data_IF_194627689798
#
_entry.id   IF_194627689798
#
_cell.length_a   1.000
_cell.length_b   1.000
_cell.length_c   1.000
_cell.angle_alpha   90.00
_cell.angle_beta   90.00
_cell.angle_gamma   90.00
#
_symmetry.space_group_name_H-M   'P 1'
#
loop_
_entity.id
_entity.type
_entity.pdbx_description
1 polymer ?
#
# COMPACT_ATOMS: atom_id res chain seq x y z
N UNK A 1 -11.27 35.24 43.62
CA UNK A 1 -10.90 34.41 42.39
C UNK A 1 -11.80 33.64 41.64
N UNK A 2 -12.70 33.98 40.93
CA UNK A 2 -13.35 33.29 39.80
C UNK A 2 -13.07 32.92 38.79
N UNK A 3 -12.87 31.58 38.38
CA UNK A 3 -12.54 31.41 37.32
C UNK A 3 -13.91 30.57 36.26
N UNK A 4 -14.79 31.73 35.64
CA UNK A 4 -16.02 31.45 34.79
C UNK A 4 -15.74 30.66 33.49
N UNK A 5 -15.34 29.43 33.58
CA UNK A 5 -15.19 28.37 32.48
C UNK A 5 -17.01 28.69 31.61
N UNK A 6 -16.90 28.48 30.06
CA UNK A 6 -17.06 27.64 28.93
C UNK A 6 -18.76 29.04 28.48
N UNK A 7 -17.95 29.73 27.08
CA UNK A 7 -18.93 30.48 26.18
C UNK A 7 -18.85 29.26 25.03
N UNK A 8 -18.38 28.96 25.22
CA UNK A 8 -18.13 27.47 23.81
C UNK A 8 -19.54 26.47 23.64
N UNK A 9 -20.50 26.47 24.84
CA UNK A 9 -21.57 25.10 24.71
C UNK A 9 -22.88 25.76 24.27
N UNK A 10 -23.08 27.43 23.49
CA UNK A 10 -24.68 27.84 23.42
C UNK A 10 -24.53 27.97 21.80
N UNK A 11 -23.40 28.71 21.39
CA UNK A 11 -23.19 28.77 19.87
C UNK A 11 -23.75 27.56 18.58
N UNK A 12 -23.14 26.28 19.20
CA UNK A 12 -23.20 25.27 18.04
C UNK A 12 -24.64 24.45 18.41
N UNK A 13 -25.77 24.88 19.49
CA UNK A 13 -26.40 24.09 19.49
C UNK A 13 -27.81 24.50 18.84
N UNK A 14 -27.94 25.92 18.68
CA UNK A 14 -28.63 26.31 17.50
C UNK A 14 -29.00 26.15 15.75
N UNK A 15 -27.42 25.88 15.36
CA UNK A 15 -27.08 25.92 13.84
C UNK A 15 -27.55 24.62 13.51
N UNK A 16 -27.10 23.40 14.69
CA UNK A 16 -27.81 21.80 14.69
C UNK A 16 -28.93 21.76 14.55
N UNK A 17 -30.07 22.19 15.68
CA UNK A 17 -31.50 22.17 15.49
C UNK A 17 -31.82 22.45 14.43
N UNK A 18 -31.63 23.54 14.06
CA UNK A 18 -32.24 24.67 12.74
C UNK A 18 -31.59 23.70 11.17
N UNK A 19 -30.40 23.21 11.42
CA UNK A 19 -30.25 22.51 10.12
C UNK A 19 -30.51 21.02 10.12
N UNK A 20 -30.93 20.13 11.19
CA UNK A 20 -31.78 19.36 11.57
C UNK A 20 -33.50 19.64 11.18
N UNK A 21 -33.89 20.55 11.36
CA UNK A 21 -35.76 20.93 11.17
C UNK A 21 -35.37 21.18 9.90
N UNK A 22 -34.77 21.62 9.08
CA UNK A 22 -34.64 22.09 7.90
C UNK A 22 -34.57 20.40 6.54
N UNK A 23 -33.55 19.65 7.42
CA UNK A 23 -33.74 18.34 6.69
C UNK A 23 -35.02 17.93 6.70
N UNK A 24 -35.66 17.55 7.96
CA UNK A 24 -36.96 17.55 7.92
C UNK A 24 -38.64 18.17 7.56
N UNK A 25 -37.97 19.10 6.43
CA UNK A 25 -38.94 19.63 6.10
C UNK A 25 -39.33 18.50 4.63
N UNK A 26 -40.28 17.93 4.71
CA UNK A 26 -40.45 16.57 3.49
C UNK A 26 -40.62 16.89 2.24
N UNK A 27 -40.00 18.27 1.81
CA UNK A 27 -40.07 18.51 0.47
C UNK A 27 -38.12 18.99 0.14
N UNK A 28 -37.79 18.84 1.19
CA UNK A 28 -36.21 18.76 0.94
C UNK A 28 -35.76 17.58 1.14
N UNK A 29 -36.03 16.88 1.97
CA UNK A 29 -35.77 15.29 2.27
C UNK A 29 -35.69 14.37 0.59
N UNK A 30 -36.83 14.62 0.49
CA UNK A 30 -36.85 14.23 -0.95
C UNK A 30 -35.89 14.28 -2.07
N UNK A 31 -35.54 15.80 -2.45
CA UNK A 31 -34.46 15.86 -3.48
C UNK A 31 -33.38 15.59 -2.69
N UNK A 32 -32.86 15.58 -1.66
CA UNK A 32 -31.54 15.29 -1.34
C UNK A 32 -31.66 13.34 -0.93
N UNK A 33 -32.71 13.03 -1.27
CA UNK A 33 -32.00 11.32 -1.70
C UNK A 33 -32.37 11.35 -2.97
N UNK A 34 -32.81 12.13 -4.02
CA UNK A 34 -32.56 12.28 -5.46
C UNK A 34 -31.28 12.60 -5.78
N UNK A 35 -30.51 13.13 -5.20
CA UNK A 35 -29.20 13.73 -5.36
C UNK A 35 -28.24 12.45 -4.79
N UNK A 36 -28.64 12.01 -3.55
CA UNK A 36 -27.86 10.68 -3.19
C UNK A 36 -27.99 9.84 -4.21
N UNK A 37 -28.87 9.72 -4.16
CA UNK A 37 -29.11 7.93 -5.53
C UNK A 37 -28.04 8.39 -6.63
N UNK A 38 -28.56 9.44 -7.28
CA UNK A 38 -28.20 10.11 -9.04
C UNK A 38 -26.43 9.39 -8.37
N UNK A 39 -25.99 10.41 -7.73
CA UNK A 39 -24.71 10.03 -7.27
C UNK A 39 -24.04 8.71 -7.24
N UNK A 40 -24.73 7.97 -5.80
CA UNK A 40 -24.35 7.02 -6.23
C UNK A 40 -24.82 5.81 -7.78
N UNK A 41 -25.80 6.15 -8.14
CA UNK A 41 -25.79 5.26 -9.40
C UNK A 41 -24.63 5.77 -10.79
N UNK A 42 -23.79 7.21 -10.29
CA UNK A 42 -23.10 7.79 -11.15
C UNK A 42 -21.77 6.69 -11.15
N UNK A 43 -20.83 6.95 -9.20
CA UNK A 43 -19.94 6.06 -8.94
C UNK A 43 -20.21 4.92 -9.71
N UNK A 44 -21.49 4.07 -9.34
CA UNK A 44 -21.54 2.36 -9.89
C UNK A 44 -21.73 2.62 -11.29
N UNK A 45 -21.92 3.33 -12.35
CA UNK A 45 -21.71 3.61 -13.69
C UNK A 45 -20.10 3.61 -13.87
N UNK A 46 -19.45 4.26 -13.56
CA UNK A 46 -18.00 4.49 -13.33
C UNK A 46 -17.32 3.18 -13.43
N UNK A 47 -17.65 2.89 -12.03
CA UNK A 47 -16.72 1.63 -11.97
C UNK A 47 -17.01 0.46 -12.89
N UNK A 48 -18.44 0.33 -13.30
CA UNK A 48 -18.53 -0.56 -14.56
C UNK A 48 -18.18 -0.04 -15.66
N UNK A 49 -17.55 1.07 -15.93
CA UNK A 49 -16.78 0.93 -17.16
C UNK A 49 -15.80 1.48 -17.23
N UNK A 50 -14.86 1.32 -16.16
CA UNK A 50 -13.53 0.96 -15.36
C UNK A 50 -13.30 -0.20 -15.95
N UNK A 51 -14.15 -1.12 -15.12
CA UNK A 51 -13.86 -2.77 -14.95
C UNK A 51 -14.43 -3.35 -16.12
N UNK A 52 -15.19 -2.84 -17.07
CA UNK A 52 -15.47 -3.32 -18.47
C UNK A 52 -13.87 -2.82 -19.20
N UNK A 53 -14.09 -1.83 -19.37
CA UNK A 53 -12.67 -1.09 -19.92
C UNK A 53 -11.23 -2.39 -19.99
N UNK A 54 -10.92 -2.55 -18.50
CA UNK A 54 -10.14 -3.18 -17.97
C UNK A 54 -10.03 -4.66 -18.41
N UNK A 55 -10.99 -5.28 -18.27
CA UNK A 55 -12.05 -6.77 -18.53
C UNK A 55 -11.24 -6.97 -20.44
N UNK A 56 -11.46 -5.73 -20.95
CA UNK A 56 -11.90 -5.70 -22.22
C UNK A 56 -9.97 -5.85 -22.80
N UNK A 57 -9.57 -4.62 -22.25
CA UNK A 57 -7.83 -4.84 -22.70
C UNK A 57 -7.08 -5.90 -22.27
N UNK A 58 -7.42 -6.54 -21.45
CA UNK A 58 -6.63 -7.77 -20.38
C UNK A 58 -7.27 -9.10 -21.90
N UNK A 59 -8.58 -9.03 -22.22
CA UNK A 59 -8.52 -10.15 -23.24
C UNK A 59 -8.00 -10.02 -24.14
N UNK A 60 -7.82 -8.88 -24.76
CA UNK A 60 -7.37 -8.38 -26.49
C UNK A 60 -6.07 -8.63 -25.95
N UNK A 61 -5.15 -8.47 -24.92
CA UNK A 61 -4.01 -9.08 -24.66
C UNK A 61 -3.43 -10.35 -24.56
N UNK A 62 -4.48 -10.55 -24.28
CA UNK A 62 -4.16 -12.52 -23.90
C UNK A 62 -4.69 -13.30 -25.19
N UNK A 63 -5.73 -12.72 -26.04
CA UNK A 63 -5.63 -12.97 -27.19
C UNK A 63 -4.27 -13.02 -28.38
N UNK A 64 -3.72 -11.62 -28.32
CA UNK A 64 -2.61 -11.30 -28.79
C UNK A 64 -1.37 -12.38 -28.57
N UNK A 65 -1.11 -12.29 -27.17
CA UNK A 65 0.05 -13.05 -26.61
C UNK A 65 -0.33 -14.56 -26.72
N UNK A 66 -1.66 -15.01 -26.85
CA UNK A 66 -1.47 -16.39 -27.58
C UNK A 66 -1.12 -16.57 -28.96
N UNK A 67 -1.83 -15.61 -30.21
CA UNK A 67 -1.24 -15.78 -31.23
C UNK A 67 0.13 -15.77 -31.48
N UNK A 68 0.74 -15.33 -30.88
CA UNK A 68 1.82 -15.21 -30.40
C UNK A 68 2.90 -16.55 -29.81
N UNK A 69 1.78 -17.12 -29.88
CA UNK A 69 2.46 -18.80 -28.86
C UNK A 69 3.13 -18.48 -27.04
N UNK A 70 2.84 -17.58 -26.68
CA UNK A 70 3.38 -16.84 -25.39
C UNK A 70 2.23 -17.45 -24.52
N UNK A 71 2.48 -18.63 -23.33
CA UNK A 71 1.72 -18.61 -22.68
C UNK A 71 1.86 -18.37 -21.29
N UNK A 72 0.78 -17.28 -21.16
CA UNK A 72 0.60 -16.58 -19.89
C UNK A 72 -0.02 -17.15 -19.03
N UNK A 73 0.64 -18.45 -19.29
CA UNK A 73 0.14 -19.14 -17.71
C UNK A 73 0.99 -18.85 -16.86
N UNK A 74 0.27 -18.45 -15.61
CA UNK A 74 1.17 -18.47 -14.26
C UNK A 74 2.32 -19.05 -13.87
N UNK A 75 1.51 -20.33 -13.58
CA UNK A 75 2.72 -21.42 -13.49
C UNK A 75 4.24 -21.62 -14.05
N UNK A 76 4.14 -21.48 -15.55
CA UNK A 76 5.07 -21.32 -16.40
C UNK A 76 6.42 -19.79 -16.29
N UNK A 77 5.77 -19.19 -15.64
CA UNK A 77 6.59 -17.95 -15.30
C UNK A 77 6.83 -17.68 -13.51
N UNK A 78 6.55 -18.89 -12.76
CA UNK A 78 7.20 -18.99 -11.75
C UNK A 78 8.32 -19.65 -12.00
N UNK A 79 9.47 -18.94 -11.47
CA UNK A 79 10.50 -19.69 -11.72
C UNK A 79 10.60 -21.45 -10.73
N UNK A 80 11.15 -22.38 -10.69
CA UNK A 80 11.52 -23.24 -9.68
C UNK A 80 11.71 -23.05 -8.51
N UNK A 81 11.36 -23.15 -7.55
CA UNK A 81 12.09 -22.77 -5.93
C UNK A 81 13.25 -22.57 -5.58
N UNK A 82 14.05 -21.69 -5.41
CA UNK A 82 15.58 -22.36 -5.64
C UNK A 82 15.81 -22.71 -4.00
N UNK A 83 16.60 -23.86 -4.57
CA UNK A 83 17.28 -24.90 -3.31
C UNK A 83 17.25 -24.19 -2.01
N UNK A 84 17.31 -24.12 -0.77
CA UNK A 84 17.57 -23.41 0.57
C UNK A 84 19.38 -23.60 0.18
N UNK A 85 20.12 -24.28 0.17
CA UNK A 85 21.47 -24.61 0.07
C UNK A 85 22.24 -23.49 -0.79
N UNK A 86 21.07 -23.06 -1.62
CA UNK A 86 21.79 -22.15 -2.43
C UNK A 86 20.95 -20.59 -2.83
N UNK A 87 20.15 -20.74 -1.38
CA UNK A 87 19.40 -19.21 -1.15
C UNK A 87 19.80 -18.62 -0.53
N UNK A 88 20.56 -17.49 -0.83
CA UNK A 88 21.43 -16.68 -0.01
C UNK A 88 20.46 -15.60 1.06
N UNK A 89 19.21 -15.32 0.75
CA UNK A 89 18.39 -15.27 1.88
C UNK A 89 17.81 -16.26 3.16
N UNK A 90 18.51 -17.28 3.19
CA UNK A 90 18.23 -18.51 4.17
C UNK A 90 20.14 -18.85 5.09
N UNK A 91 20.65 -18.15 4.52
CA UNK A 91 21.80 -17.94 5.53
C UNK A 91 21.51 -17.22 7.04
N UNK A 92 22.08 -18.03 7.73
CA UNK A 92 22.13 -17.14 9.71
C UNK A 92 21.82 -16.04 10.10
N UNK A 93 22.50 -15.36 8.98
CA UNK A 93 21.94 -13.80 9.17
C UNK A 93 21.05 -13.41 8.75
N UNK A 94 19.74 -13.41 7.77
CA UNK A 94 19.21 -13.33 7.06
C UNK A 94 17.79 -13.84 7.26
N UNK A 95 17.97 -15.42 7.69
CA UNK A 95 17.17 -16.56 8.43
C UNK A 95 15.78 -15.74 9.04
N UNK A 96 16.24 -14.96 10.23
CA UNK A 96 15.23 -14.64 10.90
C UNK A 96 14.39 -13.42 10.48
N UNK A 97 14.79 -12.96 9.17
CA UNK A 97 13.96 -11.72 8.71
C UNK A 97 12.75 -12.40 8.23
N UNK A 98 12.63 -13.66 7.64
CA UNK A 98 11.82 -14.37 7.11
C UNK A 98 11.24 -15.71 8.31
N UNK A 99 11.57 -15.29 9.13
CA UNK A 99 10.94 -16.06 10.40
C UNK A 99 9.69 -15.18 10.88
N UNK A 100 8.37 -15.27 10.66
CA UNK A 100 7.11 -14.73 11.14
C UNK A 100 6.52 -15.24 11.97
N UNK A 101 6.14 -15.03 12.76
CA UNK A 101 4.68 -15.80 13.91
C UNK A 101 3.15 -16.26 12.57
N UNK A 102 3.26 -16.96 12.90
CA UNK A 102 1.99 -17.99 12.15
C UNK A 102 0.84 -17.37 12.01
N UNK A 103 0.26 -16.61 10.56
CA UNK A 103 -1.19 -16.28 11.07
C UNK A 103 -0.92 -14.42 11.42
N UNK A 104 0.46 -14.08 11.53
CA UNK A 104 0.85 -12.52 11.42
C UNK A 104 2.39 -12.40 10.67
N UNK A 105 1.99 -10.94 10.59
CA UNK A 105 3.30 -10.48 9.99
C UNK A 105 4.45 -10.00 10.83
N UNK A 106 4.33 -10.27 12.02
CA UNK A 106 5.20 -10.02 12.97
C UNK A 106 6.81 -11.00 13.63
N UNK A 107 7.78 -10.74 12.62
CA UNK A 107 8.60 -11.37 13.14
C UNK A 107 9.10 -11.84 14.42
N UNK A 108 9.18 -13.15 14.85
CA UNK A 108 10.02 -14.33 15.73
C UNK A 108 10.96 -13.19 16.71
N UNK A 109 12.06 -12.89 15.76
CA UNK A 109 13.25 -12.39 16.10
C UNK A 109 13.57 -10.86 16.04
N UNK A 110 12.62 -9.69 16.20
CA UNK A 110 12.88 -8.32 16.55
C UNK A 110 14.35 -8.19 16.35
N UNK A 111 15.35 -8.51 17.40
CA UNK A 111 16.37 -7.77 17.55
C UNK A 111 17.16 -8.92 16.30
N UNK A 112 17.12 -9.64 15.83
CA UNK A 112 17.45 -10.05 14.15
C UNK A 112 17.34 -8.93 13.13
N UNK A 113 16.11 -8.19 13.24
CA UNK A 113 15.33 -7.32 12.44
C UNK A 113 16.46 -6.13 12.45
N UNK A 114 16.34 -5.47 13.81
CA UNK A 114 17.19 -4.48 14.22
C UNK A 114 18.80 -4.36 13.63
N UNK A 115 19.59 -6.02 14.17
CA UNK A 115 20.50 -5.83 13.72
C UNK A 115 20.78 -5.93 12.39
N UNK A 116 19.67 -6.13 11.59
CA UNK A 116 20.09 -5.97 10.11
C UNK A 116 20.04 -4.71 9.65
N UNK A 117 19.05 -4.13 10.22
CA UNK A 117 18.75 -2.32 9.91
C UNK A 117 19.65 -1.34 10.08
N UNK A 118 20.50 -2.19 11.38
CA UNK A 118 21.41 -1.71 11.86
C UNK A 118 22.63 -1.39 10.92
N UNK A 119 22.78 -2.75 10.89
CA UNK A 119 24.06 -3.41 9.51
C UNK A 119 24.09 -2.76 8.14
N UNK A 120 22.52 -2.07 7.55
CA UNK A 120 22.11 -1.62 6.27
C UNK A 120 22.49 0.27 6.83
N UNK A 121 21.92 0.63 7.94
CA UNK A 121 22.49 1.99 8.28
C UNK A 121 24.17 1.98 8.31
N UNK A 122 24.87 1.21 8.75
CA UNK A 122 26.86 1.39 9.06
C UNK A 122 26.68 1.55 7.56
N UNK A 123 26.28 0.19 6.93
CA UNK A 123 26.90 0.47 5.05
C UNK A 123 26.04 1.77 4.30
N UNK A 124 25.53 2.61 4.42
CA UNK A 124 24.74 3.48 4.55
C UNK A 124 25.95 5.09 4.82
N UNK A 125 26.17 5.03 5.63
CA UNK A 125 27.62 5.58 6.45
C UNK A 125 29.00 5.32 6.13
N UNK A 126 29.29 4.55 5.09
CA UNK A 126 30.51 4.47 4.69
C UNK A 126 31.12 5.86 3.92
N UNK A 127 32.51 6.12 3.96
CA UNK A 127 32.50 7.26 3.21
C UNK A 127 32.92 6.88 1.82
N UNK A 128 32.61 7.75 0.97
CA UNK A 128 32.83 8.14 -1.04
C UNK A 128 33.80 7.06 -1.17
N UNK A 129 34.60 6.84 -0.75
CA UNK A 129 36.05 5.44 -1.21
C UNK A 129 34.81 4.15 -1.32
N UNK A 130 33.78 3.65 -0.49
CA UNK A 130 33.27 2.64 -0.58
C UNK A 130 31.55 3.03 -1.28
N UNK A 131 32.19 3.79 -2.67
CA UNK A 131 31.55 4.07 -3.03
C UNK A 131 29.87 4.66 -2.89
N UNK A 132 29.19 5.09 -3.99
CA UNK A 132 28.16 5.58 -3.97
C UNK A 132 26.68 3.95 -4.71
N UNK A 133 26.08 3.33 -4.24
CA UNK A 133 25.36 2.33 -4.83
C UNK A 133 24.28 3.25 -5.55
N UNK A 134 24.08 4.17 -4.92
CA UNK A 134 22.87 5.22 -5.01
C UNK A 134 23.26 6.01 -6.11
N UNK A 135 24.30 6.58 -6.84
CA UNK A 135 25.14 6.84 -7.68
C UNK A 135 25.76 6.31 -8.34
N UNK A 136 25.10 4.88 -8.97
CA UNK A 136 26.36 4.19 -9.65
C UNK A 136 27.81 4.49 -9.81
N UNK A 137 28.52 4.70 -8.60
CA UNK A 137 29.77 5.17 -8.52
C UNK A 137 31.09 3.81 -8.59
N UNK A 138 31.61 3.79 -9.36
CA UNK A 138 32.32 2.41 -9.41
C UNK A 138 33.05 2.46 -8.12
N UNK A 139 33.52 1.42 -7.40
CA UNK A 139 34.26 0.63 -6.03
C UNK A 139 35.74 0.51 -6.62
N UNK A 140 36.75 0.81 -6.09
CA UNK A 140 38.13 0.29 -6.38
C UNK A 140 38.13 -0.91 -4.98
N UNK A 141 38.26 -1.57 -5.72
CA UNK A 141 38.19 -3.30 -4.73
C UNK A 141 39.18 -3.36 -3.70
N UNK A 142 40.06 -2.63 -3.83
CA UNK A 142 41.82 -2.26 -3.31
C UNK A 142 41.71 -1.85 -2.00
N UNK A 143 40.13 -0.80 -1.88
CA UNK A 143 40.16 -0.09 -0.60
C UNK A 143 39.19 -1.30 0.18
N UNK A 144 39.15 -2.56 -0.03
CA UNK A 144 38.21 -3.43 0.83
C UNK A 144 38.95 -4.74 0.94
N UNK A 145 40.13 -5.21 0.55
CA UNK A 145 40.75 -6.27 0.84
C UNK A 145 41.59 -5.74 2.10
#
# INVERSE_FOLDING_TARGET
MNTTSEPLSMLDRSTIVRAGRWLCHGRNQRKLLIVVASLITLVALAYSVETWTSKRAWEKFKAAAEAKGERLERPAFVPKPVPDDQNFAMTPFFAPLFDFQPGTQHWRDTNAAQRTADFAKAIHTLPNWAGNWALAQPTRLAAWL
#
